data_IF_794330937829
#
_entry.id   IF_794330937829
#
_cell.length_a   1.000
_cell.length_b   1.000
_cell.length_c   1.000
_cell.angle_alpha   90.00
_cell.angle_beta   90.00
_cell.angle_gamma   90.00
#
_symmetry.space_group_name_H-M   'P 1'
#
loop_
_entity.id
_entity.type
_entity.pdbx_description
1 polymer ?
#
# COMPACT_ATOMS: atom_id res chain seq x y z
N UNK A 1 -20.23 30.85 -19.25
CA UNK A 1 -19.96 31.06 -17.70
C UNK A 1 -20.20 29.22 -17.33
N UNK A 2 -19.27 29.03 -16.66
CA UNK A 2 -19.07 27.98 -15.91
C UNK A 2 -19.92 27.81 -14.50
N UNK A 3 -20.78 27.14 -14.57
CA UNK A 3 -21.56 27.29 -13.11
C UNK A 3 -20.81 26.36 -12.08
N UNK A 4 -19.70 27.04 -11.27
CA UNK A 4 -18.56 26.80 -10.35
C UNK A 4 -19.92 26.96 -8.61
N UNK A 5 -21.28 26.02 -8.93
CA UNK A 5 -22.08 25.60 -7.48
C UNK A 5 -20.82 25.01 -6.59
N UNK A 6 -20.30 25.40 -6.06
CA UNK A 6 -19.48 24.78 -4.94
C UNK A 6 -20.13 23.94 -4.38
N UNK A 7 -19.32 22.51 -3.66
CA UNK A 7 -19.24 21.49 -3.09
C UNK A 7 -20.29 21.65 -2.10
N UNK A 8 -20.98 20.99 -1.47
CA UNK A 8 -22.22 21.44 -0.39
C UNK A 8 -20.83 21.33 1.46
N UNK A 9 -20.38 20.74 0.96
CA UNK A 9 -19.13 20.11 2.19
C UNK A 9 -17.80 19.50 1.97
N UNK A 10 -16.95 19.60 2.44
CA UNK A 10 -15.88 18.39 2.63
C UNK A 10 -15.95 16.88 2.92
N UNK A 11 -15.09 16.55 2.44
CA UNK A 11 -15.31 15.12 3.30
C UNK A 11 -14.45 14.84 4.64
N UNK A 12 -15.21 14.78 5.69
CA UNK A 12 -14.88 14.56 7.15
C UNK A 12 -14.63 12.60 7.90
N UNK A 13 -13.45 12.33 7.83
CA UNK A 13 -13.58 10.50 7.82
C UNK A 13 -12.43 10.37 9.46
N UNK A 14 -13.72 10.13 9.90
CA UNK A 14 -12.78 10.35 11.50
C UNK A 14 -11.93 8.80 11.70
N UNK A 15 -10.87 9.10 12.27
CA UNK A 15 -9.81 7.87 12.89
C UNK A 15 -10.64 6.28 13.61
N UNK A 16 -11.09 6.79 13.88
CA UNK A 16 -12.01 5.58 14.57
C UNK A 16 -12.76 4.79 13.83
N UNK A 17 -13.50 5.48 12.79
CA UNK A 17 -14.36 5.14 11.43
C UNK A 17 -13.41 4.27 10.12
N UNK A 18 -11.82 4.45 10.42
CA UNK A 18 -11.76 4.02 9.35
C UNK A 18 -11.14 2.44 9.74
N UNK A 19 -11.92 1.63 8.23
CA UNK A 19 -11.62 0.08 8.40
C UNK A 19 -10.26 -0.36 8.24
N UNK A 20 -9.87 -1.72 8.16
CA UNK A 20 -9.09 -1.96 7.91
C UNK A 20 -8.67 -3.90 8.15
N UNK A 21 -7.06 -4.51 7.71
CA UNK A 21 -7.34 -5.50 7.69
C UNK A 21 -5.54 -5.84 8.62
N UNK A 22 -5.82 -6.72 9.45
CA UNK A 22 -4.77 -7.57 10.18
C UNK A 22 -4.13 -8.89 9.19
N UNK A 23 -3.03 -8.66 8.58
CA UNK A 23 -2.29 -9.46 7.75
C UNK A 23 -1.77 -10.90 9.28
N UNK A 24 -1.62 -12.04 8.69
CA UNK A 24 -0.99 -12.99 9.28
C UNK A 24 0.29 -13.05 10.17
N UNK A 25 1.11 -11.98 9.33
CA UNK A 25 1.93 -11.22 9.96
C UNK A 25 2.09 -10.58 10.97
N UNK A 26 1.07 -9.92 11.46
CA UNK A 26 0.62 -9.28 12.31
C UNK A 26 0.91 -7.82 12.22
N UNK A 27 0.66 -7.55 10.09
CA UNK A 27 0.95 -6.31 10.54
C UNK A 27 -0.20 -5.47 9.55
N UNK A 28 -0.73 -4.31 9.75
CA UNK A 28 -2.08 -4.26 9.41
C UNK A 28 -2.06 -2.84 8.10
N UNK A 29 -2.97 -3.14 7.75
CA UNK A 29 -3.47 -1.93 6.41
C UNK A 29 -4.63 -1.28 7.07
N UNK A 30 -4.74 -0.29 7.09
CA UNK A 30 -5.88 0.98 7.61
C UNK A 30 -5.93 1.57 6.29
N UNK A 31 -7.65 1.77 6.16
CA UNK A 31 -8.19 2.51 4.78
C UNK A 31 -8.61 3.26 5.41
N UNK A 32 -7.51 4.59 5.32
CA UNK A 32 -7.68 5.87 5.62
C UNK A 32 -9.18 7.21 4.38
N UNK A 33 -8.43 6.75 3.92
CA UNK A 33 -9.04 7.39 2.44
C UNK A 33 -9.11 6.16 1.45
N UNK A 34 -9.92 5.67 1.19
CA UNK A 34 -9.83 4.45 0.01
C UNK A 34 -10.55 5.47 -0.96
N UNK A 35 -10.35 4.63 -2.59
CA UNK A 35 -10.34 5.95 -3.85
C UNK A 35 -11.81 6.46 -3.74
N UNK A 36 -12.98 5.59 -3.05
CA UNK A 36 -14.47 6.47 -3.05
C UNK A 36 -14.62 7.67 -2.29
N UNK A 37 -13.75 7.90 -1.44
CA UNK A 37 -13.64 9.24 -0.24
C UNK A 37 -13.00 10.24 -0.92
N UNK A 38 -12.70 10.20 -2.12
CA UNK A 38 -11.73 11.23 -3.04
C UNK A 38 -12.15 11.34 -4.38
N UNK A 39 -13.01 11.15 -4.80
CA UNK A 39 -13.86 11.01 -6.01
C UNK A 39 -12.99 10.23 -6.90
N UNK A 40 -11.93 8.91 -6.70
CA UNK A 40 -11.38 8.06 -7.67
C UNK A 40 -9.38 9.10 -7.46
N UNK A 41 -9.69 9.93 -6.94
CA UNK A 41 -8.12 10.93 -7.20
C UNK A 41 -6.79 9.92 -6.85
N UNK A 42 -6.91 9.99 -5.74
CA UNK A 42 -6.16 8.96 -5.05
C UNK A 42 -6.99 7.94 -3.57
N UNK A 43 -5.62 7.06 -3.60
CA UNK A 43 -6.52 6.23 -2.18
C UNK A 43 -5.23 6.54 -1.29
N UNK A 44 -5.24 6.68 0.23
CA UNK A 44 -4.26 6.99 0.96
C UNK A 44 -4.63 6.15 2.29
N UNK A 45 -3.72 5.04 2.57
CA UNK A 45 -3.60 4.19 3.53
C UNK A 45 -2.82 4.04 4.34
N UNK A 46 -2.81 3.25 5.32
CA UNK A 46 -1.81 3.40 6.63
C UNK A 46 -1.30 2.23 6.39
N UNK A 47 0.04 1.84 6.89
CA UNK A 47 0.54 0.35 6.92
C UNK A 47 1.30 0.76 8.29
N UNK A 48 0.55 -0.33 9.43
CA UNK A 48 1.55 -0.63 10.21
C UNK A 48 2.13 -2.14 10.53
N UNK A 49 3.88 -1.97 10.44
CA UNK A 49 4.76 -3.34 9.71
C UNK A 49 4.90 -4.06 11.27
N UNK A 50 4.65 -5.05 11.55
CA UNK A 50 5.28 -5.72 12.12
C UNK A 50 6.78 -5.87 12.11
N UNK A 51 7.51 -5.72 13.92
CA UNK A 51 8.57 -6.23 13.43
C UNK A 51 9.21 -7.18 12.53
N UNK A 52 10.47 -7.38 12.19
CA UNK A 52 11.24 -8.42 10.89
C UNK A 52 10.12 -9.65 10.02
N UNK A 53 9.25 -8.52 9.44
CA UNK A 53 8.52 -8.95 8.31
C UNK A 53 8.57 -7.75 7.22
N UNK A 54 8.73 -9.36 6.43
CA UNK A 54 8.67 -9.13 4.61
C UNK A 54 7.77 -8.39 4.61
N UNK A 55 7.43 -6.94 3.96
CA UNK A 55 6.26 -6.33 3.21
C UNK A 55 5.95 -7.27 1.69
N UNK A 56 6.21 -6.63 0.94
CA UNK A 56 6.37 -6.62 -0.75
C UNK A 56 7.97 -6.80 -1.19
N UNK A 57 7.34 -8.30 -2.22
CA UNK A 57 8.65 -8.20 -2.83
C UNK A 57 8.65 -7.03 -3.81
N UNK A 58 10.10 -7.14 -4.79
CA UNK A 58 9.96 -6.26 -5.80
C UNK A 58 9.31 -6.36 -6.54
N UNK A 59 7.78 -5.03 -7.21
CA UNK A 59 7.23 -5.42 -8.04
C UNK A 59 6.88 -3.78 -8.37
N UNK A 60 5.88 -3.98 -9.71
CA UNK A 60 5.56 -2.59 -10.74
C UNK A 60 4.30 -2.40 -10.72
N UNK A 61 3.41 -1.27 -10.58
CA UNK A 61 2.10 -1.44 -11.35
C UNK A 61 2.20 -0.30 -12.62
N UNK A 62 1.09 -0.88 -13.29
CA UNK A 62 0.73 -0.17 -14.51
C UNK A 62 0.14 0.95 -14.93
N UNK A 63 -0.92 1.14 -14.05
CA UNK A 63 -1.81 2.19 -13.83
C UNK A 63 -2.13 3.10 -13.42
N UNK A 64 -1.25 3.12 -11.72
CA UNK A 64 -0.96 4.35 -10.78
C UNK A 64 0.38 4.31 -10.40
N UNK A 65 0.40 5.60 -9.72
CA UNK A 65 1.97 5.46 -9.06
C UNK A 65 1.76 5.55 -7.35
N UNK A 66 2.75 4.84 -6.67
CA UNK A 66 2.67 5.07 -5.17
C UNK A 66 3.81 5.65 -4.34
N UNK A 67 3.18 6.44 -3.17
CA UNK A 67 4.09 7.30 -2.69
C UNK A 67 4.35 6.66 -1.46
N UNK A 68 4.93 6.55 -0.55
CA UNK A 68 5.52 6.07 1.12
C UNK A 68 5.80 7.56 1.49
N UNK A 69 5.21 7.49 2.73
CA UNK A 69 5.88 8.50 3.80
C UNK A 69 5.79 8.04 5.32
N UNK A 70 7.08 8.17 5.67
CA UNK A 70 7.86 7.34 7.08
C UNK A 70 7.39 7.89 8.13
N UNK A 71 6.24 7.26 8.99
CA UNK A 71 5.35 8.61 10.26
C UNK A 71 5.90 8.04 11.22
N UNK A 72 6.46 6.32 11.18
CA UNK A 72 7.27 6.31 12.93
C UNK A 72 8.12 5.08 12.57
N UNK A 73 9.18 4.60 13.23
CA UNK A 73 10.55 4.09 12.57
C UNK A 73 11.03 4.15 11.60
N UNK A 74 11.91 2.73 11.30
CA UNK A 74 12.52 2.78 10.13
C UNK A 74 12.16 1.13 9.19
N UNK A 75 12.11 1.72 7.85
CA UNK A 75 11.75 0.76 7.07
C UNK A 75 12.63 0.11 5.80
N UNK A 76 12.74 -0.51 5.39
CA UNK A 76 13.54 -1.09 4.47
C UNK A 76 12.76 -0.84 2.92
N UNK A 77 13.30 0.33 1.63
CA UNK A 77 12.45 0.63 0.49
C UNK A 77 13.50 0.12 -0.46
N UNK A 78 12.70 -0.38 -1.50
CA UNK A 78 13.54 -0.35 -2.36
C UNK A 78 13.38 0.73 -3.89
N UNK A 79 14.12 1.59 -4.33
CA UNK A 79 13.98 2.37 -5.27
C UNK A 79 13.73 2.19 -6.58
N UNK A 80 13.68 1.01 -6.72
CA UNK A 80 14.07 0.91 -8.46
C UNK A 80 15.56 0.46 -8.58
N UNK A 81 16.23 0.77 -7.43
CA UNK A 81 18.14 0.59 -8.30
C UNK A 81 18.97 -0.04 -6.69
N UNK A 82 18.10 0.37 -5.85
CA UNK A 82 18.61 -0.54 -4.35
C UNK A 82 17.71 -0.23 -3.07
N UNK A 83 18.06 -1.20 -2.02
CA UNK A 83 17.41 -1.01 -0.86
C UNK A 83 17.92 0.07 -0.17
N UNK A 84 17.30 0.88 0.56
CA UNK A 84 17.26 2.31 1.55
C UNK A 84 16.94 2.44 2.56
N UNK A 85 17.35 3.11 3.78
CA UNK A 85 16.48 2.70 5.05
C UNK A 85 15.89 4.01 5.33
N UNK A 86 14.78 4.08 5.46
CA UNK A 86 13.40 5.15 5.51
C UNK A 86 13.41 5.37 7.01
N UNK A 87 13.36 6.70 7.34
CA UNK A 87 13.31 6.56 8.85
C UNK A 87 12.18 7.61 8.79
N UNK A 88 11.16 8.24 9.87
CA UNK A 88 10.22 9.15 10.11
C UNK A 88 10.50 10.41 9.39
N UNK A 89 9.82 10.75 8.77
CA UNK A 89 9.73 11.87 7.87
C UNK A 89 10.46 11.90 6.27
N UNK A 90 10.73 10.91 6.16
CA UNK A 90 10.86 10.10 4.62
C UNK A 90 10.06 10.07 3.52
N UNK A 91 10.02 10.46 2.50
CA UNK A 91 9.32 10.37 1.47
C UNK A 91 9.86 9.54 0.43
N UNK A 92 9.11 8.30 -0.47
CA UNK A 92 9.51 7.70 -1.61
C UNK A 92 8.35 8.05 -2.31
N UNK A 93 8.77 8.75 -4.01
CA UNK A 93 7.36 8.75 -4.84
C UNK A 93 7.64 7.34 -6.01
N UNK A 94 7.22 6.90 -5.98
CA UNK A 94 6.85 5.50 -7.37
C UNK A 94 5.90 5.83 -8.49
N UNK A 95 6.72 6.39 -9.65
CA UNK A 95 5.82 6.49 -11.05
C UNK A 95 5.27 5.45 -11.22
N UNK A 96 4.51 5.05 -12.53
CA UNK A 96 3.66 3.78 -13.19
C UNK A 96 5.16 3.43 -13.35
N UNK A 97 5.26 1.56 -13.39
CA UNK A 97 6.01 1.38 -14.26
C UNK A 97 7.39 1.22 -13.20
N UNK A 98 7.79 1.85 -12.67
CA UNK A 98 8.93 1.37 -11.48
C UNK A 98 8.83 0.72 -10.54
N UNK A 99 10.08 -0.34 -10.12
CA UNK A 99 9.87 -1.40 -9.04
C UNK A 99 10.03 -0.96 -8.26
N UNK A 100 9.50 -1.36 -6.90
CA UNK A 100 9.87 -0.60 -5.81
C UNK A 100 9.16 -1.84 -5.01
N UNK A 101 9.35 -1.86 -3.53
CA UNK A 101 9.10 -2.87 -2.82
C UNK A 101 9.32 -1.92 -1.37
N UNK A 102 9.20 -2.85 0.53
CA UNK A 102 8.89 -2.84 1.22
C UNK A 102 8.98 -3.85 1.82
N UNK A 103 10.03 -3.42 3.34
CA UNK A 103 10.19 -4.51 4.08
C UNK A 103 10.33 -3.88 5.55
N UNK A 104 10.30 -4.85 7.08
CA UNK A 104 10.68 -4.41 7.92
C UNK A 104 11.93 -5.18 8.84
N UNK A 105 12.86 -4.67 8.55
CA UNK A 105 14.33 -5.48 9.31
C UNK A 105 14.50 -5.23 10.58
N UNK A 106 13.67 -4.17 11.20
CA UNK A 106 14.18 -3.85 12.63
C UNK A 106 13.37 -4.78 13.92
N UNK A 107 13.60 -4.68 14.67
CA UNK A 107 12.95 -5.49 15.85
C UNK A 107 11.73 -4.61 16.70
N UNK A 108 11.41 -3.35 15.81
CA UNK A 108 10.37 -2.13 16.57
C UNK A 108 9.30 -2.24 15.18
N UNK A 109 8.19 -1.86 15.54
CA UNK A 109 6.76 -1.88 14.78
C UNK A 109 7.21 -0.42 13.76
N UNK A 110 6.80 -0.08 12.77
CA UNK A 110 7.15 0.93 12.07
C UNK A 110 6.13 1.02 11.26
N UNK A 111 5.58 2.33 10.74
CA UNK A 111 4.26 3.17 10.32
C UNK A 111 4.56 3.78 9.12
N UNK A 112 4.38 3.86 8.04
CA UNK A 112 4.19 4.63 6.73
C UNK A 112 2.81 5.05 6.19
N UNK A 113 2.30 6.07 5.23
CA UNK A 113 1.55 6.31 4.68
C UNK A 113 1.43 5.74 3.71
N UNK A 114 0.52 5.33 2.28
CA UNK A 114 0.79 5.15 1.58
C UNK A 114 0.00 5.98 0.76
N UNK A 115 0.16 5.93 -0.54
CA UNK A 115 -0.18 6.92 -1.43
C UNK A 115 -0.43 6.71 -2.56
N UNK A 116 -2.00 6.32 -3.30
CA UNK A 116 -1.78 5.60 -4.52
C UNK A 116 -2.42 6.21 -5.58
N UNK A 117 -2.34 7.07 -6.81
CA UNK A 117 -2.89 8.09 -7.88
C UNK A 117 -2.42 7.89 -9.06
N UNK A 118 -3.44 7.64 -10.40
CA UNK A 118 -4.98 7.74 -9.29
C UNK A 118 -5.68 6.05 -8.45
N UNK A 119 -6.82 6.55 -8.13
CA UNK A 119 -6.79 5.72 -6.80
C UNK A 119 -7.42 3.96 -7.55
N UNK A 120 -6.17 2.61 -7.40
CA UNK A 120 -6.75 1.49 -7.47
C UNK A 120 -7.71 1.04 -6.26
N UNK A 121 -8.70 -0.22 -6.45
CA UNK A 121 -9.43 -0.33 -5.38
C UNK A 121 -8.46 -1.32 -4.78
N UNK A 122 -7.34 -0.74 -3.96
CA UNK A 122 -6.09 -1.41 -2.87
C UNK A 122 -7.08 -1.77 -1.77
N UNK A 123 -8.41 -1.42 -1.37
CA UNK A 123 -9.10 -1.71 0.05
C UNK A 123 -9.41 -3.56 -0.69
N UNK A 124 -9.60 -3.76 -1.43
CA UNK A 124 -9.99 -5.05 -2.04
C UNK A 124 -8.66 -5.91 -2.16
N UNK A 125 -7.75 -5.36 -2.62
CA UNK A 125 -6.63 -5.97 -2.52
C UNK A 125 -5.98 -6.56 -1.44
N UNK A 126 -6.13 -5.33 -0.37
CA UNK A 126 -5.50 -5.89 1.33
C UNK A 126 -6.81 -6.76 1.60
N UNK A 127 -7.63 -6.48 1.70
CA UNK A 127 -9.03 -7.65 2.44
C UNK A 127 -8.72 -9.04 1.43
N UNK A 128 -8.38 -9.15 -0.03
CA UNK A 128 -8.62 -10.49 -0.54
C UNK A 128 -7.32 -11.12 0.31
N UNK A 129 -6.05 -10.52 0.33
CA UNK A 129 -4.59 -10.76 0.60
C UNK A 129 -4.55 -11.20 2.26
N UNK A 130 -5.62 -11.04 2.96
CA UNK A 130 -5.56 -11.20 4.59
C UNK A 130 -6.55 -12.14 4.93
N UNK A 131 -7.73 -12.37 3.25
CA UNK A 131 -8.08 -14.01 3.25
C UNK A 131 -7.68 -14.90 2.96
N UNK A 132 -6.73 -14.99 1.84
CA UNK A 132 -5.83 -15.92 1.53
C UNK A 132 -4.92 -15.89 2.92
N UNK A 133 -4.53 -15.34 3.58
CA UNK A 133 -3.85 -15.41 4.70
C UNK A 133 -4.26 -17.04 5.53
N UNK A 134 -5.47 -15.53 5.81
CA UNK A 134 -6.33 -16.43 7.06
C UNK A 134 -6.97 -17.86 6.53
N UNK A 135 -6.84 -18.27 5.11
CA UNK A 135 -7.35 -19.51 5.33
C UNK A 135 -6.92 -20.67 5.01
N UNK A 136 -5.21 -20.45 5.65
CA UNK A 136 -4.43 -21.89 5.42
C UNK A 136 -4.30 -22.12 4.44
N UNK A 137 -4.70 -21.93 3.01
CA UNK A 137 -4.21 -22.33 1.67
C UNK A 137 -2.78 -21.81 1.25
N UNK A 138 -2.48 -22.63 0.67
CA UNK A 138 -1.06 -22.49 0.09
C UNK A 138 -1.35 -22.22 -1.57
N UNK A 139 -1.40 -21.16 -1.79
CA UNK A 139 -1.25 -20.54 -3.68
C UNK A 139 -0.04 -21.61 -3.94
N UNK A 140 -0.28 -21.81 -5.15
CA UNK A 140 0.87 -21.77 -6.57
C UNK A 140 1.34 -20.69 -7.21
N UNK A 141 2.58 -20.67 -7.31
CA UNK A 141 3.19 -19.77 -8.39
C UNK A 141 2.02 -18.98 -9.23
N UNK A 142 1.31 -20.16 -10.61
CA UNK A 142 0.40 -19.45 -11.15
C UNK A 142 -0.75 -18.44 -10.43
N UNK A 143 -1.33 -19.62 -9.14
CA UNK A 143 -2.38 -18.36 -8.44
C UNK A 143 -1.69 -17.19 -8.26
N UNK A 144 -0.62 -17.19 -7.66
CA UNK A 144 0.19 -15.67 -6.74
C UNK A 144 0.23 -15.01 -8.59
N UNK A 145 0.50 -15.39 -9.57
CA UNK A 145 0.77 -14.12 -10.77
C UNK A 145 -0.69 -14.04 -10.87
N UNK A 146 -1.48 -14.59 -10.87
CA UNK A 146 -2.52 -14.04 -11.45
C UNK A 146 -3.32 -13.19 -10.64
N UNK A 147 -3.34 -13.51 -9.13
CA UNK A 147 -3.51 -12.51 -8.10
C UNK A 147 -3.31 -11.41 -7.92
N UNK A 148 -1.81 -11.22 -7.94
CA UNK A 148 -1.27 -9.87 -8.33
C UNK A 148 -1.85 -9.31 -9.82
N UNK A 149 -1.79 -9.74 -10.59
CA UNK A 149 -1.75 -9.08 -12.29
C UNK A 149 -3.62 -8.67 -11.82
N UNK A 150 -4.49 -9.44 -11.12
CA UNK A 150 -5.65 -8.50 -11.25
C UNK A 150 -6.08 -7.57 -10.24
N UNK A 151 -4.56 -7.15 -9.73
CA UNK A 151 -4.79 -5.92 -8.41
C UNK A 151 -3.26 -4.97 -9.33
N UNK A 152 -3.26 -4.77 -10.61
CA UNK A 152 -2.18 -4.36 -11.67
C UNK A 152 -0.87 -4.64 -10.34
N UNK A 153 -0.40 -5.91 -10.27
CA UNK A 153 0.99 -5.96 -9.53
C UNK A 153 2.19 -7.12 -10.31
N UNK A 154 2.98 -6.27 -10.20
CA UNK A 154 3.62 -7.77 -11.08
C UNK A 154 5.02 -7.76 -10.62
N UNK A 155 5.27 -8.80 -10.30
CA UNK A 155 6.70 -9.35 -9.59
C UNK A 155 7.91 -8.96 -10.24
N UNK A 156 9.06 -8.22 -9.91
CA UNK A 156 9.90 -8.13 -10.37
C UNK A 156 11.20 -8.94 -9.97
N UNK A 157 11.96 -9.60 -10.84
CA UNK A 157 13.49 -10.61 -10.12
C UNK A 157 14.43 -8.98 -10.37
N UNK A 158 15.08 -9.51 -8.38
CA UNK A 158 16.12 -8.37 -8.85
C UNK A 158 17.19 -9.71 -9.55
N UNK A 159 18.18 -9.10 -10.51
CA UNK A 159 19.43 -9.70 -10.18
C UNK A 159 20.16 -10.05 -8.99
#
# INVERSE_FOLDING_TARGET
>A
MTDLSPATSAGFHPADAAEGVTMTTGSIARFVAPGGATQGRFGLFEWVSAPRTGGTDAHLHKTFSESFYVTAGALTLYDGTKWITARSGDFLHVPEGVAHGFRNDTDETASMLVLFAPAPPREKFFRELAEIGASGRTLTEDEWIDFWARHDQYQVKLG
#
